data_IF_307323085683
#
_entry.id   IF_307323085683
#
_cell.length_a   1.000
_cell.length_b   1.000
_cell.length_c   1.000
_cell.angle_alpha   90.00
_cell.angle_beta   90.00
_cell.angle_gamma   90.00
#
_symmetry.space_group_name_H-M   'P 1'
#
loop_
_entity.id
_entity.type
_entity.pdbx_description
1 polymer ?
#
# COMPACT_ATOMS: atom_id res chain seq x y z
N UNK A 1 6.26 92.30 -24.34
CA UNK A 1 6.32 89.99 -23.67
C UNK A 1 5.41 89.37 -24.72
N UNK A 2 6.10 89.30 -25.59
CA UNK A 2 5.17 88.02 -26.29
C UNK A 2 5.76 86.82 -25.88
N UNK A 3 4.98 85.89 -25.30
CA UNK A 3 4.72 84.22 -24.09
C UNK A 3 4.69 83.56 -25.56
N UNK A 4 5.83 83.03 -25.97
CA UNK A 4 6.14 81.79 -26.82
C UNK A 4 5.49 80.84 -26.34
N UNK A 5 4.65 80.21 -26.85
CA UNK A 5 3.84 78.75 -26.14
C UNK A 5 4.34 77.51 -26.48
N UNK A 6 5.54 77.65 -26.03
CA UNK A 6 6.12 76.07 -25.85
C UNK A 6 5.75 74.84 -25.71
N UNK A 7 4.23 74.72 -24.78
CA UNK A 7 3.64 73.77 -24.40
C UNK A 7 2.75 72.99 -25.31
N UNK A 8 2.28 73.38 -26.83
CA UNK A 8 2.04 72.68 -27.89
C UNK A 8 2.75 71.71 -27.99
N UNK A 9 4.40 72.07 -28.75
CA UNK A 9 5.26 71.06 -29.11
C UNK A 9 5.32 70.02 -28.59
N UNK A 10 5.78 70.17 -27.03
CA UNK A 10 5.84 69.47 -26.21
C UNK A 10 5.03 68.03 -26.82
N UNK A 11 3.34 67.77 -26.37
CA UNK A 11 2.19 67.41 -26.41
C UNK A 11 2.35 66.92 -27.96
N UNK A 12 2.44 67.69 -28.83
CA UNK A 12 2.92 66.79 -30.21
C UNK A 12 3.78 65.35 -30.28
N UNK A 13 4.86 65.88 -30.15
CA UNK A 13 6.13 65.50 -30.15
C UNK A 13 5.46 64.09 -28.75
N UNK A 14 5.05 63.77 -27.64
CA UNK A 14 4.62 63.10 -27.08
C UNK A 14 3.81 62.29 -27.57
N UNK A 15 2.78 62.60 -28.31
CA UNK A 15 1.84 61.90 -28.99
C UNK A 15 2.24 60.65 -30.01
N UNK A 16 2.93 61.75 -30.77
CA UNK A 16 3.93 60.69 -32.13
C UNK A 16 4.82 59.78 -31.54
N UNK A 17 5.65 59.85 -30.39
CA UNK A 17 5.85 58.83 -29.86
C UNK A 17 5.70 57.89 -28.95
N UNK A 18 4.37 58.37 -28.36
CA UNK A 18 3.14 56.97 -28.22
C UNK A 18 2.56 56.32 -29.08
N UNK A 19 2.35 57.06 -30.52
CA UNK A 19 1.66 56.50 -31.54
C UNK A 19 3.12 55.43 -32.80
N UNK A 20 4.09 55.92 -32.32
CA UNK A 20 5.20 55.06 -32.52
C UNK A 20 5.30 53.69 -31.92
N UNK A 21 5.74 53.68 -30.61
CA UNK A 21 5.54 52.94 -29.52
C UNK A 21 4.54 51.96 -29.74
N UNK A 22 2.93 52.35 -29.95
CA UNK A 22 1.89 51.69 -30.00
C UNK A 22 1.86 50.84 -31.68
N UNK A 23 2.68 51.20 -32.35
CA UNK A 23 2.56 51.00 -33.71
C UNK A 23 3.76 49.83 -33.65
N UNK A 24 4.88 50.13 -33.05
CA UNK A 24 5.75 49.08 -32.69
C UNK A 24 5.38 47.80 -32.07
N UNK A 25 4.44 47.90 -31.34
CA UNK A 25 3.61 47.13 -30.10
C UNK A 25 2.72 46.12 -31.19
N UNK A 26 2.13 46.67 -32.17
CA UNK A 26 1.27 45.73 -33.06
C UNK A 26 2.16 45.10 -34.41
N UNK A 27 3.40 45.73 -34.68
CA UNK A 27 4.13 45.39 -35.89
C UNK A 27 4.85 44.28 -35.79
N UNK A 28 5.08 43.90 -34.57
CA UNK A 28 5.42 42.50 -33.80
C UNK A 28 5.18 41.29 -34.65
N UNK A 29 5.44 40.79 -35.53
CA UNK A 29 4.48 39.40 -35.97
C UNK A 29 4.63 38.61 -34.70
N UNK A 30 3.60 37.81 -34.45
CA UNK A 30 3.39 36.86 -33.95
C UNK A 30 4.53 35.70 -34.07
N UNK A 31 5.78 35.93 -33.25
CA UNK A 31 6.65 34.58 -33.14
C UNK A 31 5.60 33.67 -32.55
N UNK A 32 5.51 32.79 -33.72
CA UNK A 32 4.89 31.18 -33.50
C UNK A 32 5.82 31.14 -32.67
N UNK A 33 6.08 30.51 -31.16
CA UNK A 33 6.77 29.93 -30.21
C UNK A 33 7.21 28.72 -30.78
N UNK A 34 8.58 28.23 -31.06
CA UNK A 34 9.02 27.32 -31.86
C UNK A 34 8.31 26.18 -30.81
N UNK A 35 7.29 24.87 -31.67
CA UNK A 35 6.66 24.01 -30.84
C UNK A 35 7.84 23.31 -30.21
N UNK A 36 7.12 23.45 -29.00
CA UNK A 36 7.96 22.70 -27.83
C UNK A 36 8.47 21.32 -28.09
N UNK A 37 9.80 20.96 -28.45
CA UNK A 37 10.13 19.72 -29.09
C UNK A 37 10.90 19.29 -27.92
N UNK A 38 10.62 17.73 -27.86
CA UNK A 38 11.51 17.05 -26.57
C UNK A 38 11.97 15.14 -27.09
N UNK A 39 13.16 15.31 -26.64
CA UNK A 39 13.27 13.73 -27.21
C UNK A 39 12.97 13.01 -26.18
N UNK A 40 11.96 11.79 -26.69
CA UNK A 40 10.97 10.73 -26.06
C UNK A 40 11.81 9.64 -24.76
N UNK A 41 13.02 10.03 -24.90
CA UNK A 41 13.93 8.97 -24.29
C UNK A 41 13.01 7.63 -24.16
N UNK A 42 13.07 6.87 -25.09
CA UNK A 42 12.67 5.62 -25.70
C UNK A 42 13.24 4.49 -24.51
N UNK A 43 12.89 3.03 -23.74
CA UNK A 43 13.70 2.64 -23.39
C UNK A 43 13.61 0.55 -23.88
N UNK A 44 14.40 -0.01 -23.46
CA UNK A 44 14.10 -1.10 -23.66
C UNK A 44 14.86 -2.25 -22.67
N UNK A 45 14.18 -2.95 -21.94
CA UNK A 45 14.74 -3.99 -21.36
C UNK A 45 14.00 -5.46 -21.35
N UNK A 46 14.76 -6.37 -21.30
CA UNK A 46 14.24 -7.53 -21.12
C UNK A 46 14.85 -8.58 -20.16
N UNK A 47 13.50 -9.64 -19.53
CA UNK A 47 13.38 -10.26 -17.90
C UNK A 47 12.88 -11.84 -18.61
N UNK A 48 13.58 -13.05 -18.42
CA UNK A 48 15.04 -13.00 -18.44
C UNK A 48 15.57 -12.62 -19.09
N UNK A 49 17.14 -12.09 -18.34
CA UNK A 49 18.58 -11.78 -19.44
C UNK A 49 19.75 -12.24 -18.46
N UNK A 50 20.27 -13.17 -18.62
CA UNK A 50 20.12 -14.28 -19.82
C UNK A 50 18.93 -15.31 -19.85
N UNK A 51 18.58 -15.67 -20.66
CA UNK A 51 17.26 -16.34 -20.94
C UNK A 51 17.43 -17.98 -22.11
N UNK A 52 16.93 -19.32 -21.56
CA UNK A 52 16.88 -20.27 -21.88
C UNK A 52 16.06 -20.18 -23.65
N UNK A 53 16.62 -20.46 -24.26
CA UNK A 53 16.13 -20.68 -25.80
C UNK A 53 14.52 -21.65 -25.71
N UNK A 54 13.62 -21.11 -26.52
CA UNK A 54 12.23 -21.15 -26.48
C UNK A 54 11.59 -21.22 -25.65
N UNK A 55 12.27 -19.96 -24.75
CA UNK A 55 11.40 -19.96 -23.14
C UNK A 55 10.94 -18.22 -23.55
N UNK A 56 10.13 -18.45 -22.33
CA UNK A 56 9.26 -16.42 -22.79
C UNK A 56 10.32 -15.41 -22.10
N UNK A 57 10.24 -14.38 -22.83
CA UNK A 57 10.91 -13.38 -22.27
C UNK A 57 10.55 -12.24 -22.61
N UNK A 58 10.16 -11.61 -21.42
CA UNK A 58 9.22 -10.32 -21.29
C UNK A 58 10.55 -9.03 -21.55
N UNK A 59 9.64 -8.15 -22.28
CA UNK A 59 10.43 -7.03 -23.39
C UNK A 59 9.44 -6.14 -22.67
N UNK A 60 10.53 -5.11 -21.70
CA UNK A 60 9.80 -3.61 -20.87
C UNK A 60 9.85 -2.64 -22.23
N UNK A 61 8.96 -2.12 -22.57
CA UNK A 61 9.73 -1.04 -23.75
C UNK A 61 8.39 0.01 -23.30
N UNK A 62 8.93 1.33 -23.86
CA UNK A 62 7.88 2.59 -23.64
C UNK A 62 9.35 3.56 -23.30
N UNK A 63 8.59 4.76 -23.05
CA UNK A 63 9.65 6.16 -22.66
C UNK A 63 9.79 6.87 -21.13
N UNK A 64 10.25 7.07 -20.49
CA UNK A 64 10.64 8.19 -19.40
C UNK A 64 9.70 8.87 -19.08
N UNK A 65 9.00 9.09 -20.22
CA UNK A 65 7.47 10.17 -19.90
C UNK A 65 6.45 9.59 -19.54
N UNK A 66 5.82 9.58 -18.10
CA UNK A 66 3.98 9.18 -18.37
C UNK A 66 3.43 10.14 -19.39
N UNK A 67 2.11 9.56 -19.12
CA UNK A 67 1.31 10.44 -19.66
C UNK A 67 -0.10 10.56 -18.69
N UNK A 68 -0.69 11.77 -19.44
CA UNK A 68 -2.09 11.98 -18.17
C UNK A 68 -2.68 10.90 -18.15
N UNK A 69 -3.57 10.49 -17.26
CA UNK A 69 -4.88 9.36 -17.63
C UNK A 69 -5.71 9.86 -18.30
N UNK A 70 -5.96 11.22 -18.58
CA UNK A 70 -7.25 11.10 -19.52
C UNK A 70 -7.03 11.04 -21.28
N UNK A 71 -5.38 10.58 -21.61
CA UNK A 71 -4.70 10.68 -22.83
C UNK A 71 -4.72 9.19 -23.26
N UNK A 72 -4.26 8.02 -22.57
CA UNK A 72 -4.15 6.91 -22.62
C UNK A 72 -2.59 6.98 -22.55
N UNK A 73 -1.53 5.79 -22.75
CA UNK A 73 -0.33 5.80 -22.80
C UNK A 73 -0.05 5.99 -24.23
N UNK A 74 1.46 5.45 -24.30
CA UNK A 74 2.05 6.06 -25.87
C UNK A 74 1.55 5.10 -27.01
N UNK A 75 1.86 5.77 -28.26
CA UNK A 75 1.13 4.44 -29.39
C UNK A 75 1.59 4.47 -30.01
N UNK A 76 1.98 3.29 -30.87
CA UNK A 76 2.47 3.12 -32.01
C UNK A 76 4.28 2.61 -32.03
N UNK A 77 4.33 2.55 -30.78
CA UNK A 77 5.78 2.33 -30.51
C UNK A 77 6.80 0.85 -30.87
N UNK A 78 7.75 0.61 -31.41
CA UNK A 78 7.57 -1.02 -31.97
C UNK A 78 9.21 -1.92 -30.96
N UNK A 79 9.74 -2.58 -31.09
CA UNK A 79 10.86 -2.99 -30.79
C UNK A 79 11.42 -3.97 -31.97
N UNK A 80 12.69 -3.59 -32.89
CA UNK A 80 13.29 -4.25 -33.52
C UNK A 80 13.92 -5.01 -33.07
N UNK A 81 14.25 -6.31 -33.30
CA UNK A 81 14.90 -7.57 -32.81
C UNK A 81 15.79 -8.25 -34.08
N UNK A 82 17.05 -8.21 -33.69
CA UNK A 82 18.13 -8.41 -34.64
C UNK A 82 18.60 -9.64 -34.10
N UNK A 83 18.39 -10.85 -34.78
CA UNK A 83 18.77 -12.13 -34.55
C UNK A 83 20.19 -12.78 -34.51
N UNK A 84 20.56 -13.33 -33.69
CA UNK A 84 22.15 -14.06 -34.17
C UNK A 84 22.40 -14.51 -35.60
N UNK A 85 21.21 -14.58 -36.42
CA UNK A 85 22.14 -14.56 -37.78
C UNK A 85 22.03 -13.82 -38.41
N UNK A 86 21.71 -12.43 -38.00
CA UNK A 86 21.56 -11.32 -38.59
C UNK A 86 20.02 -11.28 -39.29
N UNK A 87 19.33 -11.80 -39.53
CA UNK A 87 17.61 -11.59 -39.59
C UNK A 87 17.03 -10.62 -38.45
N UNK A 88 16.29 -9.67 -39.16
CA UNK A 88 15.50 -8.89 -38.32
C UNK A 88 13.71 -9.37 -37.90
N UNK A 89 13.11 -8.76 -37.02
CA UNK A 89 11.90 -8.46 -37.38
C UNK A 89 11.49 -8.03 -36.11
N UNK A 90 10.18 -6.91 -36.42
CA UNK A 90 9.58 -6.18 -35.85
C UNK A 90 8.60 -6.62 -34.71
N UNK A 91 8.19 -6.65 -33.60
CA UNK A 91 7.11 -6.58 -32.42
C UNK A 91 6.69 -5.09 -32.69
N UNK A 92 4.90 -5.21 -33.00
CA UNK A 92 4.26 -3.67 -32.54
C UNK A 92 3.40 -3.87 -33.83
N UNK A 93 2.59 -3.12 -33.88
CA UNK A 93 2.73 -1.65 -33.00
C UNK A 93 2.26 -2.03 -31.58
N UNK A 94 3.04 -1.54 -30.74
CA UNK A 94 2.63 -1.67 -29.23
C UNK A 94 2.00 -0.25 -28.64
N UNK A 95 1.08 -0.18 -27.87
CA UNK A 95 0.86 0.38 -26.76
C UNK A 95 1.04 0.30 -25.12
N UNK A 96 1.57 1.98 -24.86
CA UNK A 96 2.07 1.72 -23.20
C UNK A 96 0.72 1.72 -22.30
N UNK A 97 1.15 1.92 -21.05
CA UNK A 97 0.45 2.35 -19.97
C UNK A 97 0.34 3.89 -19.94
N UNK A 98 -0.58 4.19 -19.18
CA UNK A 98 -0.20 5.79 -18.76
C UNK A 98 1.42 6.29 -17.95
N UNK A 99 1.94 5.37 -17.04
CA UNK A 99 3.23 5.26 -16.76
C UNK A 99 4.29 5.35 -17.59
N UNK A 100 3.72 5.54 -19.22
CA UNK A 100 5.12 5.34 -20.15
C UNK A 100 5.73 4.26 -20.66
N UNK A 101 5.25 3.19 -20.05
CA UNK A 101 5.50 1.59 -20.31
C UNK A 101 4.64 0.32 -20.41
N UNK A 102 5.05 -0.26 -21.07
CA UNK A 102 4.16 -1.87 -20.93
C UNK A 102 5.50 -3.20 -21.39
N UNK A 103 5.19 -4.16 -20.93
CA UNK A 103 5.18 -5.65 -21.28
C UNK A 103 4.61 -6.30 -22.62
N UNK A 104 6.03 -6.90 -23.29
CA UNK A 104 5.57 -8.08 -24.49
C UNK A 104 6.27 -8.84 -24.56
N UNK A 105 5.43 -9.92 -24.73
CA UNK A 105 6.10 -11.21 -24.81
C UNK A 105 7.31 -11.66 -25.93
N UNK A 106 8.09 -12.29 -25.81
CA UNK A 106 8.69 -12.92 -26.98
C UNK A 106 9.63 -13.78 -26.59
N UNK A 107 9.64 -15.03 -27.42
CA UNK A 107 10.42 -16.20 -27.11
C UNK A 107 11.29 -16.85 -28.55
N UNK A 108 12.75 -16.47 -28.05
CA UNK A 108 13.61 -16.05 -28.98
C UNK A 108 14.09 -17.91 -29.49
N UNK A 109 14.18 -18.24 -30.53
CA UNK A 109 14.01 -19.63 -31.17
C UNK A 109 15.47 -19.76 -31.53
N UNK A 110 16.59 -18.88 -31.08
CA UNK A 110 18.24 -19.21 -31.73
C UNK A 110 19.13 -18.75 -30.37
N UNK A 111 20.20 -19.93 -30.13
CA UNK A 111 21.24 -19.85 -28.91
C UNK A 111 21.46 -18.28 -29.95
N UNK A 112 22.55 -17.79 -29.03
CA UNK A 112 23.33 -16.66 -29.33
C UNK A 112 22.67 -14.92 -28.80
N UNK A 113 23.57 -13.98 -29.19
CA UNK A 113 22.99 -12.92 -28.97
C UNK A 113 21.93 -11.88 -29.80
N UNK A 114 21.30 -11.54 -29.35
CA UNK A 114 20.31 -10.87 -29.93
C UNK A 114 20.29 -9.35 -29.63
N UNK A 115 19.96 -8.23 -30.27
CA UNK A 115 19.78 -7.00 -30.54
C UNK A 115 18.32 -6.47 -30.11
N UNK A 116 18.02 -5.74 -29.22
CA UNK A 116 16.55 -5.18 -29.34
C UNK A 116 16.87 -3.82 -28.98
N UNK A 117 15.96 -3.06 -29.78
CA UNK A 117 16.18 -1.47 -30.29
C UNK A 117 14.51 -1.12 -30.13
N UNK A 118 14.02 0.01 -29.11
CA UNK A 118 12.88 0.03 -29.35
C UNK A 118 13.18 1.67 -30.49
N UNK A 119 11.91 1.03 -31.09
CA UNK A 119 11.41 2.86 -31.40
C UNK A 119 10.29 3.43 -30.96
N UNK A 120 10.46 5.02 -30.81
CA UNK A 120 9.40 5.77 -30.87
C UNK A 120 9.35 6.75 -31.28
N UNK A 121 7.48 6.35 -32.10
CA UNK A 121 7.39 7.34 -33.31
C UNK A 121 7.13 8.76 -32.60
N UNK A 122 7.25 9.89 -33.76
CA UNK A 122 6.96 11.10 -33.09
C UNK A 122 5.74 11.32 -33.00
N UNK A 123 5.08 11.79 -31.95
CA UNK A 123 3.97 12.13 -31.64
C UNK A 123 3.84 13.52 -30.65
N UNK A 124 3.04 14.13 -31.59
CA UNK A 124 2.43 15.77 -30.95
C UNK A 124 1.21 15.46 -29.50
N UNK A 125 1.44 15.69 -28.26
CA UNK A 125 0.94 15.52 -27.03
C UNK A 125 -0.65 16.25 -27.48
N UNK A 126 -1.46 15.54 -26.65
CA UNK A 126 -2.70 16.17 -27.21
C UNK A 126 -2.93 16.92 -25.54
N UNK A 127 -2.15 16.74 -24.11
CA UNK A 127 -2.37 17.33 -22.84
C UNK A 127 -1.21 17.79 -22.58
N UNK A 128 -1.11 18.48 -21.72
CA UNK A 128 0.08 19.12 -20.78
C UNK A 128 0.20 18.00 -20.06
N UNK A 129 1.94 17.78 -19.77
CA UNK A 129 2.42 17.04 -18.64
C UNK A 129 3.63 17.29 -18.33
N UNK A 130 4.26 15.94 -18.27
CA UNK A 130 5.92 15.98 -17.58
C UNK A 130 6.35 16.34 -18.71
N UNK A 131 6.33 15.99 -20.25
CA UNK A 131 6.51 16.57 -21.35
C UNK A 131 6.26 17.80 -21.34
N UNK A 132 5.71 18.58 -20.96
CA UNK A 132 5.25 20.08 -21.12
C UNK A 132 4.05 20.74 -21.63
N UNK A 133 3.44 21.41 -21.98
CA UNK A 133 2.38 22.13 -22.20
C UNK A 133 1.72 21.08 -23.41
N UNK A 134 0.29 21.00 -23.65
CA UNK A 134 -0.57 20.40 -24.65
C UNK A 134 0.55 21.01 -25.97
N UNK A 135 0.28 20.20 -27.47
CA UNK A 135 1.08 20.62 -28.38
C UNK A 135 2.48 20.58 -28.63
N UNK A 136 3.15 19.76 -27.14
CA UNK A 136 4.32 19.15 -27.34
C UNK A 136 5.42 18.23 -28.50
N UNK A 137 5.85 18.21 -29.16
CA UNK A 137 6.00 17.36 -29.80
C UNK A 137 7.39 16.14 -29.06
N UNK A 138 6.97 14.97 -29.22
CA UNK A 138 7.92 13.91 -28.58
C UNK A 138 8.02 13.32 -29.97
N UNK A 139 9.40 13.40 -29.91
CA UNK A 139 10.61 13.37 -31.27
C UNK A 139 11.15 12.21 -31.25
N UNK A 140 11.06 11.32 -32.71
CA UNK A 140 10.81 10.27 -33.12
C UNK A 140 12.22 9.85 -32.29
N UNK A 141 12.37 8.69 -32.19
CA UNK A 141 13.85 8.35 -31.38
C UNK A 141 14.02 6.86 -30.76
N UNK A 142 15.22 6.42 -31.03
CA UNK A 142 15.29 5.38 -30.70
C UNK A 142 15.97 4.70 -29.17
N UNK A 143 16.08 3.84 -28.80
CA UNK A 143 16.19 3.55 -27.34
C UNK A 143 18.09 3.23 -27.81
N UNK A 144 18.73 3.09 -26.72
CA UNK A 144 20.18 2.76 -26.85
C UNK A 144 19.82 0.75 -26.87
N UNK A 145 20.49 0.34 -27.99
CA UNK A 145 19.96 -1.35 -27.64
C UNK A 145 20.57 -1.46 -26.57
N UNK A 146 20.07 -3.30 -26.75
CA UNK A 146 20.00 -4.05 -25.62
C UNK A 146 20.40 -5.42 -25.87
N UNK A 147 21.60 -5.64 -25.51
CA UNK A 147 21.51 -7.10 -25.61
C UNK A 147 21.06 -8.22 -24.98
N UNK A 148 20.18 -9.30 -25.54
CA UNK A 148 19.67 -9.91 -24.73
C UNK A 148 20.23 -11.43 -25.26
N UNK A 149 21.00 -12.28 -24.41
CA UNK A 149 21.96 -13.79 -24.21
C UNK A 149 20.96 -14.79 -23.87
N UNK A 150 20.71 -15.53 -25.26
CA UNK A 150 20.15 -17.00 -25.23
C UNK A 150 21.30 -18.00 -25.07
N UNK A 151 20.66 -18.83 -24.01
CA UNK A 151 21.93 -20.12 -24.08
C UNK A 151 20.55 -21.45 -24.06
N UNK A 152 21.31 -22.08 -24.45
CA UNK A 152 20.83 -23.59 -24.40
C UNK A 152 20.81 -24.29 -22.92
N UNK A 153 21.46 -24.03 -21.73
CA UNK A 153 21.41 -23.98 -20.52
C UNK A 153 20.07 -23.71 -20.01
N UNK A 154 19.05 -23.94 -19.07
CA UNK A 154 18.24 -23.51 -17.99
C UNK A 154 18.59 -22.30 -17.47
N UNK A 155 18.09 -21.63 -17.65
CA UNK A 155 18.32 -20.37 -16.40
C UNK A 155 17.27 -20.22 -15.37
N UNK A 156 17.46 -20.62 -13.84
CA UNK A 156 16.27 -20.46 -12.98
C UNK A 156 15.91 -18.91 -13.35
N UNK A 157 14.75 -19.17 -13.72
CA UNK A 157 13.71 -17.49 -13.37
C UNK A 157 13.53 -17.07 -12.03
N UNK A 158 14.22 -16.38 -11.31
CA UNK A 158 14.41 -15.57 -9.88
C UNK A 158 14.32 -16.87 -8.76
N UNK A 159 16.05 -17.21 -9.02
CA UNK A 159 15.76 -18.19 -8.13
C UNK A 159 15.67 -17.89 -6.76
N UNK A 160 15.40 -18.87 -5.76
CA UNK A 160 14.08 -18.99 -4.27
C UNK A 160 15.92 -18.52 -3.11
N UNK A 161 15.68 -17.77 -2.57
CA UNK A 161 16.87 -17.39 -1.38
C UNK A 161 16.46 -18.52 -0.01
N UNK A 162 17.62 -19.40 0.31
CA UNK A 162 18.08 -19.93 1.18
C UNK A 162 17.10 -19.92 2.68
N UNK A 163 16.25 -20.76 3.24
CA UNK A 163 15.98 -20.19 4.03
C UNK A 163 17.42 -19.85 5.35
N UNK A 164 17.03 -19.00 6.67
CA UNK A 164 18.41 -18.78 7.51
C UNK A 164 18.49 -20.29 8.16
N UNK A 165 20.23 -20.93 8.15
CA UNK A 165 20.04 -21.86 9.48
C UNK A 165 20.63 -21.24 10.41
N UNK A 166 20.85 -19.90 10.88
CA UNK A 166 20.89 -19.37 11.99
C UNK A 166 20.14 -18.71 12.58
N UNK A 167 19.92 -18.13 13.66
CA UNK A 167 18.69 -17.08 14.58
C UNK A 167 18.70 -15.76 13.23
N UNK A 168 16.88 -16.20 13.16
CA UNK A 168 17.25 -14.48 11.97
C UNK A 168 16.26 -13.69 12.93
N UNK A 169 16.29 -12.54 12.68
CA UNK A 169 15.29 -10.97 13.48
C UNK A 169 14.74 -10.35 11.91
N UNK A 170 13.91 -9.47 12.61
CA UNK A 170 13.29 -8.97 11.12
C UNK A 170 13.65 -7.38 11.52
N UNK A 171 13.63 -6.21 10.88
CA UNK A 171 12.50 -7.03 9.32
C UNK A 171 13.30 -7.58 8.42
N UNK A 172 12.67 -8.21 7.79
CA UNK A 172 13.37 -9.46 6.74
C UNK A 172 13.33 -8.67 5.41
N UNK A 173 14.61 -8.41 4.77
CA UNK A 173 14.50 -7.94 3.26
C UNK A 173 13.45 -8.57 2.61
N UNK A 174 12.59 -7.60 1.40
CA UNK A 174 12.02 -8.32 1.29
C UNK A 174 12.23 -9.00 -0.18
N UNK A 175 13.29 -9.06 -0.59
CA UNK A 175 13.94 -9.99 -1.66
C UNK A 175 13.77 -11.22 -1.32
N UNK A 176 14.02 -11.78 -0.21
CA UNK A 176 13.95 -12.91 0.47
C UNK A 176 12.32 -13.49 0.63
N UNK A 177 11.90 -13.05 -0.58
CA UNK A 177 10.42 -14.03 -0.64
C UNK A 177 9.91 -15.61 -0.09
N UNK A 178 11.00 -16.22 0.01
CA UNK A 178 10.67 -17.43 0.57
C UNK A 178 10.56 -17.56 2.24
N UNK A 179 10.96 -16.53 2.90
CA UNK A 179 11.03 -16.24 4.09
C UNK A 179 9.62 -16.14 4.55
N UNK A 180 8.42 -15.73 3.99
CA UNK A 180 6.65 -15.45 4.35
C UNK A 180 6.61 -17.09 5.34
N UNK A 181 7.31 -18.59 5.22
CA UNK A 181 7.05 -19.53 5.53
C UNK A 181 7.57 -19.86 7.14
N UNK A 182 7.99 -18.39 7.99
CA UNK A 182 8.84 -18.68 8.90
C UNK A 182 8.42 -17.23 9.44
N UNK A 183 7.08 -16.30 9.39
CA UNK A 183 7.25 -14.87 9.54
C UNK A 183 6.58 -14.56 9.17
N UNK A 184 5.63 -15.57 10.57
CA UNK A 184 3.60 -15.42 10.37
C UNK A 184 3.68 -13.54 11.50
N UNK A 185 2.53 -12.96 11.42
CA UNK A 185 2.23 -12.39 12.51
C UNK A 185 0.83 -12.57 13.08
N UNK A 186 0.81 -11.92 14.32
CA UNK A 186 -0.33 -12.74 15.36
C UNK A 186 -1.45 -11.31 15.49
N UNK A 187 -2.44 -11.42 14.54
CA UNK A 187 -3.27 -10.21 14.30
C UNK A 187 -4.03 -10.26 14.79
N UNK A 188 -4.58 -10.86 15.92
CA UNK A 188 -5.78 -10.95 17.06
C UNK A 188 -5.67 -11.51 18.72
N UNK A 189 -6.07 -11.66 19.36
CA UNK A 189 -6.59 -12.57 20.34
C UNK A 189 -7.87 -13.19 19.69
N UNK A 190 -7.48 -14.96 19.42
CA UNK A 190 -8.19 -16.01 19.78
C UNK A 190 -8.51 -16.53 21.10
N UNK A 191 -9.44 -16.60 21.70
CA UNK A 191 -9.06 -17.40 23.01
C UNK A 191 -8.95 -19.14 22.36
N UNK A 192 -8.58 -19.58 23.52
CA UNK A 192 -8.56 -20.88 23.64
C UNK A 192 -9.07 -21.97 23.09
N UNK A 193 -10.68 -21.60 23.55
CA UNK A 193 -11.70 -22.55 23.54
C UNK A 193 -12.45 -22.03 22.24
N UNK A 194 -11.97 -21.10 21.28
CA UNK A 194 -12.49 -20.68 20.23
C UNK A 194 -12.63 -22.02 19.14
N UNK A 195 -13.57 -22.17 18.24
CA UNK A 195 -13.81 -22.89 17.23
C UNK A 195 -12.75 -22.98 15.95
N UNK A 196 -12.54 -21.63 16.07
CA UNK A 196 -11.48 -21.63 14.84
C UNK A 196 -10.33 -22.57 14.75
N UNK A 197 -9.85 -23.15 13.34
CA UNK A 197 -8.60 -23.91 13.77
C UNK A 197 -7.42 -23.55 13.57
N UNK A 198 -7.24 -21.57 13.57
CA UNK A 198 -6.15 -21.23 13.69
C UNK A 198 -6.08 -20.67 15.22
N UNK A 199 -7.02 -20.63 16.65
CA UNK A 199 -7.15 -20.43 17.75
C UNK A 199 -6.02 -20.59 18.50
N UNK A 200 -5.12 -22.00 18.21
CA UNK A 200 -3.89 -22.69 18.38
C UNK A 200 -2.68 -22.86 17.69
N UNK A 201 -2.72 -22.31 15.97
CA UNK A 201 -1.72 -22.80 15.40
C UNK A 201 -1.97 -21.17 14.71
N UNK A 202 -0.54 -20.95 14.77
CA UNK A 202 0.31 -19.86 14.29
C UNK A 202 0.70 -20.61 13.06
N UNK A 203 0.06 -20.44 11.98
CA UNK A 203 0.69 -20.73 10.57
C UNK A 203 1.96 -20.17 9.73
N UNK A 204 2.57 -20.39 8.89
CA UNK A 204 4.04 -19.71 8.44
C UNK A 204 4.99 -19.73 9.40
N UNK A 205 4.75 -20.85 10.43
CA UNK A 205 6.12 -20.68 11.36
C UNK A 205 6.62 -22.16 11.31
N UNK A 206 7.28 -22.87 10.16
CA UNK A 206 7.46 -24.35 9.83
C UNK A 206 8.52 -25.19 10.14
N UNK A 207 9.09 -23.97 11.01
CA UNK A 207 10.32 -24.25 11.72
C UNK A 207 10.80 -24.09 13.29
N UNK A 208 9.85 -23.21 13.60
CA UNK A 208 9.49 -23.09 15.13
C UNK A 208 9.74 -23.68 16.12
N UNK A 209 10.55 -23.94 16.99
CA UNK A 209 10.25 -24.82 18.64
C UNK A 209 9.49 -25.24 19.07
N UNK A 210 9.23 -26.47 18.90
CA UNK A 210 8.19 -27.25 19.43
C UNK A 210 7.79 -27.10 20.82
N UNK A 211 9.20 -26.44 21.77
CA UNK A 211 8.63 -25.79 23.20
C UNK A 211 8.70 -24.32 23.21
N UNK A 212 7.86 -23.63 24.08
CA UNK A 212 8.10 -22.26 24.64
C UNK A 212 9.07 -21.76 25.27
N UNK A 213 9.69 -20.61 24.44
CA UNK A 213 10.76 -19.70 25.05
C UNK A 213 10.52 -18.83 24.90
N UNK A 214 11.37 -18.29 26.45
CA UNK A 214 11.00 -17.13 26.75
C UNK A 214 12.44 -16.23 26.58
N UNK A 215 12.29 -14.98 25.58
CA UNK A 215 13.46 -14.29 25.04
C UNK A 215 13.14 -13.31 26.12
N UNK A 216 12.52 -12.56 26.49
CA UNK A 216 12.51 -11.48 27.80
C UNK A 216 11.53 -11.85 28.59
N UNK A 217 11.80 -10.92 30.12
CA UNK A 217 10.62 -11.16 30.83
C UNK A 217 10.39 -9.23 31.57
N UNK A 218 9.13 -8.64 30.92
CA UNK A 218 8.91 -7.75 31.72
C UNK A 218 7.55 -7.86 32.57
N UNK A 219 7.28 -7.42 33.80
CA UNK A 219 5.82 -7.45 34.94
C UNK A 219 5.45 -6.46 34.53
N UNK A 220 4.08 -7.14 34.48
CA UNK A 220 3.17 -6.59 34.16
C UNK A 220 2.24 -5.86 35.05
N UNK A 221 2.01 -6.37 36.47
CA UNK A 221 1.72 -5.85 37.59
C UNK A 221 2.64 -6.32 38.74
N UNK A 222 1.97 -6.16 39.85
CA UNK A 222 2.73 -6.57 41.31
C UNK A 222 2.36 -7.75 41.55
N UNK A 223 3.32 -8.93 41.59
CA UNK A 223 2.44 -10.86 41.79
C UNK A 223 3.20 -10.83 43.30
N UNK A 224 3.36 -12.06 43.12
CA UNK A 224 3.59 -12.99 44.56
C UNK A 224 2.97 -12.41 45.90
N UNK A 225 4.41 -12.82 46.95
CA UNK A 225 2.79 -13.10 48.10
C UNK A 225 2.82 -11.51 48.89
N UNK A 226 1.92 -11.20 49.59
CA UNK A 226 1.88 -9.67 49.71
C UNK A 226 2.56 -9.59 51.18
N UNK A 227 2.73 -10.82 51.84
CA UNK A 227 3.60 -10.74 53.45
C UNK A 227 3.14 -10.18 54.04
N UNK A 228 3.62 -9.83 55.34
CA UNK A 228 3.57 -9.43 56.67
C UNK A 228 2.34 -9.82 57.58
N UNK A 229 1.65 -8.34 57.69
CA UNK A 229 0.04 -8.85 57.92
C UNK A 229 -0.82 -8.82 56.85
N UNK A 230 -0.56 -9.31 55.85
CA UNK A 230 -1.50 -10.05 55.02
C UNK A 230 -1.01 -11.73 54.83
N UNK A 231 -0.40 -11.93 55.75
CA UNK A 231 0.06 -13.82 55.94
C UNK A 231 0.15 -14.32 54.50
N UNK A 232 -0.35 -15.46 54.19
CA UNK A 232 -0.35 -16.27 52.80
C UNK A 232 -1.08 -15.92 51.70
N UNK A 233 -1.41 -14.39 51.90
CA UNK A 233 -2.28 -14.11 50.37
C UNK A 233 -0.89 -13.35 49.34
N UNK A 234 -1.99 -13.73 48.33
CA UNK A 234 -1.01 -12.69 47.47
C UNK A 234 -1.42 -11.42 46.57
N UNK A 235 -0.61 -10.64 46.13
CA UNK A 235 -1.06 -9.62 45.25
C UNK A 235 -1.84 -10.29 43.87
N UNK A 236 -3.03 -9.24 43.66
CA UNK A 236 -3.98 -9.11 42.90
C UNK A 236 -3.11 -9.54 41.27
N UNK A 237 -3.38 -10.93 40.91
CA UNK A 237 -2.58 -11.37 39.70
C UNK A 237 -3.60 -11.52 38.46
N UNK A 238 -4.73 -11.38 38.65
CA UNK A 238 -5.70 -11.12 37.37
C UNK A 238 -6.75 -12.18 37.53
N UNK A 239 -7.83 -12.41 37.52
CA UNK A 239 -9.00 -13.71 37.33
C UNK A 239 -9.29 -14.02 35.77
N UNK A 240 -10.23 -15.20 35.64
CA UNK A 240 -10.51 -15.70 34.78
C UNK A 240 -10.96 -14.33 33.80
N UNK A 241 -11.70 -13.44 34.36
CA UNK A 241 -12.52 -12.45 33.40
C UNK A 241 -11.72 -10.97 33.11
N UNK A 242 -10.64 -10.84 34.11
CA UNK A 242 -9.79 -9.43 34.26
C UNK A 242 -8.40 -9.96 34.46
N UNK A 243 -8.03 -10.42 33.13
CA UNK A 243 -6.61 -10.80 32.50
C UNK A 243 -5.88 -9.54 32.17
N UNK A 244 -4.49 -9.41 33.46
CA UNK A 244 -3.68 -8.22 33.30
C UNK A 244 -2.73 -8.41 31.57
N UNK A 245 -2.89 -9.61 31.00
CA UNK A 245 -2.10 -9.18 29.21
C UNK A 245 -2.86 -9.50 28.42
N UNK A 246 -3.64 -8.18 27.61
CA UNK A 246 -4.87 -8.41 26.96
C UNK A 246 -6.14 -8.30 27.91
N UNK A 247 -7.02 -6.76 27.10
CA UNK A 247 -8.10 -6.71 28.33
C UNK A 247 -9.35 -7.96 28.58
N UNK A 248 -9.54 -8.26 29.40
CA UNK A 248 -10.85 -9.17 29.56
C UNK A 248 -12.24 -8.21 29.69
N UNK A 249 -13.21 -8.82 28.99
CA UNK A 249 -13.95 -8.65 28.87
C UNK A 249 -15.30 -10.07 28.32
N UNK A 250 -16.33 -10.03 28.64
CA UNK A 250 -17.30 -11.39 28.91
C UNK A 250 -17.70 -11.78 27.56
N UNK A 251 -17.07 -11.28 26.53
CA UNK A 251 -17.15 -11.87 24.97
C UNK A 251 -15.67 -11.79 24.15
N UNK A 252 -14.56 -11.69 24.95
CA UNK A 252 -13.17 -11.60 24.69
C UNK A 252 -13.17 -10.17 23.56
N UNK A 253 -11.91 -9.53 23.29
CA UNK A 253 -10.44 -10.14 23.19
C UNK A 253 -9.72 -8.83 22.46
N UNK A 254 -9.40 -8.01 23.63
CA UNK A 254 -8.38 -6.89 23.57
C UNK A 254 -7.10 -6.91 23.96
N UNK A 255 -7.15 -8.21 23.04
CA UNK A 255 -5.33 -8.62 23.56
C UNK A 255 -3.98 -8.24 22.35
N UNK A 256 -2.76 -8.71 22.66
CA UNK A 256 -1.47 -8.29 22.02
C UNK A 256 -1.64 -9.15 20.44
N UNK A 257 -0.93 -8.26 20.25
CA UNK A 257 -0.93 -8.49 18.31
C UNK A 257 0.79 -8.01 17.99
N UNK A 258 1.02 -9.38 17.03
CA UNK A 258 2.20 -9.54 16.88
C UNK A 258 2.61 -8.85 15.22
N UNK A 259 2.75 -7.56 14.94
CA UNK A 259 2.93 -7.08 13.73
C UNK A 259 4.46 -6.60 12.72
N UNK A 260 5.12 -7.65 12.16
CA UNK A 260 6.64 -7.23 11.59
C UNK A 260 7.63 -7.60 12.79
N UNK A 261 7.22 -8.47 13.58
CA UNK A 261 8.14 -8.39 15.06
C UNK A 261 8.09 -7.96 15.78
N UNK A 262 7.27 -6.52 16.04
CA UNK A 262 7.03 -5.98 16.99
C UNK A 262 5.22 -6.44 17.59
N UNK A 263 5.73 -6.75 19.34
CA UNK A 263 4.35 -7.02 19.92
C UNK A 263 3.82 -5.55 20.26
N UNK A 264 2.46 -5.31 20.06
CA UNK A 264 1.47 -4.15 20.67
C UNK A 264 0.72 -4.90 21.55
N UNK A 265 0.36 -4.05 22.41
CA UNK A 265 -0.28 -4.77 23.93
C UNK A 265 -0.74 -3.32 24.60
N UNK A 266 -1.96 -3.39 24.95
CA UNK A 266 -2.77 -2.62 26.31
C UNK A 266 -1.92 -2.99 27.60
N UNK A 267 -1.35 -2.32 28.02
CA UNK A 267 -0.34 -1.99 29.23
C UNK A 267 -1.52 -1.98 30.35
N UNK A 268 -2.69 -1.26 30.27
CA UNK A 268 -3.25 -1.59 31.77
C UNK A 268 -4.80 -2.27 30.93
N UNK A 269 -5.42 -2.88 32.59
CA UNK A 269 -6.87 -3.62 32.31
C UNK A 269 -7.79 -2.94 31.78
N UNK A 270 -9.10 -3.17 31.50
CA UNK A 270 -9.36 -2.19 30.62
C UNK A 270 -10.85 -1.65 31.41
N UNK A 271 -10.90 -2.42 32.86
CA UNK A 271 -11.32 -1.53 34.10
C UNK A 271 -10.89 -0.24 33.84
N UNK A 272 -12.16 0.84 34.47
CA UNK A 272 -11.84 2.24 34.72
C UNK A 272 -11.87 3.12 33.57
N UNK A 273 -12.27 2.64 31.95
CA UNK A 273 -12.67 3.49 30.66
C UNK A 273 -12.10 4.57 30.88
N UNK A 274 -12.36 5.50 30.57
CA UNK A 274 -12.18 7.15 30.44
C UNK A 274 -11.65 7.82 31.47
N UNK A 275 -11.96 7.28 32.51
CA UNK A 275 -11.30 7.69 34.11
C UNK A 275 -9.98 7.02 33.94
N UNK A 276 -9.59 6.67 33.51
CA UNK A 276 -7.76 5.92 34.11
C UNK A 276 -7.12 5.89 32.52
N UNK A 277 -6.14 5.90 32.57
CA UNK A 277 -5.34 5.85 31.34
C UNK A 277 -5.29 4.45 30.66
N UNK A 278 -5.19 4.76 29.05
CA UNK A 278 -5.58 3.65 28.24
C UNK A 278 -4.02 3.56 27.04
N UNK A 279 -2.98 3.30 27.75
CA UNK A 279 -2.07 3.41 26.98
C UNK A 279 -1.72 1.85 26.13
N UNK A 280 -1.25 2.03 25.02
CA UNK A 280 -0.56 0.90 24.00
C UNK A 280 0.98 1.17 23.96
N UNK A 281 1.26 -0.23 24.17
CA UNK A 281 2.82 0.14 23.89
C UNK A 281 3.30 -0.87 23.04
N UNK A 282 4.52 -0.49 22.20
CA UNK A 282 4.62 -1.40 21.28
C UNK A 282 6.17 -1.86 21.61
N UNK A 283 6.36 -2.92 21.70
CA UNK A 283 7.85 -3.43 22.05
C UNK A 283 8.32 -4.44 20.81
N UNK A 284 9.72 -4.46 21.07
CA UNK A 284 10.70 -4.91 20.13
C UNK A 284 10.78 -6.67 20.53
N UNK A 285 10.06 -7.43 19.61
CA UNK A 285 9.87 -8.77 20.00
C UNK A 285 10.80 -9.67 20.80
N UNK A 286 12.02 -9.35 19.80
CA UNK A 286 13.47 -9.86 20.30
C UNK A 286 13.82 -9.98 21.15
N UNK A 287 14.39 -8.04 21.43
CA UNK A 287 14.60 -7.72 22.63
C UNK A 287 14.07 -7.37 23.98
N UNK A 288 12.68 -6.85 23.59
CA UNK A 288 11.88 -6.62 24.77
C UNK A 288 11.90 -5.12 25.09
N UNK A 289 12.78 -4.60 23.99
CA UNK A 289 12.69 -3.08 24.17
C UNK A 289 11.41 -2.57 23.53
N UNK A 290 11.00 -1.32 24.23
CA UNK A 290 10.06 -0.59 24.46
C UNK A 290 10.16 0.34 23.28
N UNK A 291 9.84 0.23 22.12
CA UNK A 291 9.27 1.35 20.43
C UNK A 291 9.02 2.33 20.93
N UNK A 292 7.68 2.60 21.30
CA UNK A 292 6.69 3.37 21.80
C UNK A 292 5.56 2.98 22.99
N UNK A 293 5.35 4.26 23.88
CA UNK A 293 4.30 3.62 24.98
C UNK A 293 2.97 4.80 24.88
N UNK A 294 2.15 4.95 23.90
CA UNK A 294 1.18 6.11 24.27
C UNK A 294 -0.37 5.59 24.01
N UNK A 295 -1.45 6.79 24.50
CA UNK A 295 -2.89 6.41 23.91
C UNK A 295 -2.99 6.41 22.12
N UNK A 296 -3.87 5.95 21.88
CA UNK A 296 -4.15 6.08 20.45
C UNK A 296 -5.83 6.67 20.60
N UNK A 297 -5.56 7.73 19.98
CA UNK A 297 -6.28 8.50 19.95
C UNK A 297 -6.93 9.18 18.80
N UNK A 298 -8.40 8.98 18.29
CA UNK A 298 -9.40 9.39 17.72
C UNK A 298 -8.95 10.98 17.22
N UNK A 299 -9.30 10.92 15.47
CA UNK A 299 -9.14 12.69 15.63
C UNK A 299 -10.25 13.53 16.23
N UNK A 300 -11.58 12.64 17.03
CA UNK A 300 -12.39 13.28 17.83
C UNK A 300 -11.64 13.25 19.46
N UNK A 301 -10.87 12.80 19.89
CA UNK A 301 -10.09 12.96 20.86
C UNK A 301 -10.50 11.51 21.85
N UNK A 302 -11.19 10.91 21.13
CA UNK A 302 -11.37 9.40 21.93
C UNK A 302 -9.97 8.69 22.30
N UNK A 303 -9.99 8.32 23.22
CA UNK A 303 -8.44 7.37 23.89
C UNK A 303 -9.13 5.79 23.49
N UNK A 304 -8.80 5.39 22.76
CA UNK A 304 -8.63 3.78 22.26
C UNK A 304 -7.79 2.80 22.64
N UNK A 305 -8.66 1.75 23.30
CA UNK A 305 -7.49 0.29 23.31
C UNK A 305 -7.61 -0.38 21.85
N UNK A 306 -6.10 -0.94 22.16
CA UNK A 306 -6.29 -2.13 20.87
C UNK A 306 -7.03 -3.57 21.40
N UNK A 307 -8.08 -3.44 20.31
CA UNK A 307 -8.87 -4.55 19.88
C UNK A 307 -8.25 -5.46 19.35
N UNK A 308 -7.60 -5.42 18.19
CA UNK A 308 -7.47 -6.63 17.07
C UNK A 308 -5.89 -5.88 15.69
N UNK A 309 -5.44 -6.60 15.29
CA UNK A 309 -4.84 -5.83 13.75
C UNK A 309 -5.33 -6.17 12.33
N UNK A 310 -4.70 -5.67 11.57
CA UNK A 310 -4.60 -6.42 10.06
C UNK A 310 -3.29 -6.47 9.01
N UNK A 311 -3.34 -6.68 8.61
CA UNK A 311 -2.31 -6.98 7.56
C UNK A 311 -2.30 -7.43 6.68
N UNK A 312 -3.13 -6.47 5.78
CA UNK A 312 -3.64 -6.79 4.40
C UNK A 312 -2.63 -6.47 2.81
N UNK A 313 -3.09 -7.76 2.12
CA UNK A 313 -2.60 -7.22 1.00
C UNK A 313 -3.31 -6.82 -0.39
N UNK A 314 -3.05 -5.52 -0.82
CA UNK A 314 -3.70 -4.93 -1.56
C UNK A 314 -3.17 -5.01 -3.13
N UNK A 315 -3.95 -5.56 -3.90
CA UNK A 315 -3.46 -6.42 -5.16
C UNK A 315 -4.46 -5.96 -6.22
N UNK A 316 -4.00 -4.93 -7.36
CA UNK A 316 -4.87 -4.00 -8.20
C UNK A 316 -3.76 -3.89 -9.68
N UNK A 317 -4.24 -3.50 -10.49
CA UNK A 317 -3.65 -3.02 -11.76
C UNK A 317 -3.28 -1.70 -11.15
N UNK A 318 -2.85 -1.16 -10.04
CA UNK A 318 -2.23 -0.15 -10.42
C UNK A 318 -1.32 -0.22 -9.02
N UNK A 319 -1.26 -1.11 -8.32
CA UNK A 319 -0.98 -1.37 -6.42
C UNK A 319 -0.97 -2.55 -6.02
N UNK A 320 0.36 -3.07 -5.77
CA UNK A 320 0.78 -3.96 -4.91
C UNK A 320 1.22 -4.12 -3.50
N UNK A 321 0.75 -3.77 -2.51
CA UNK A 321 1.28 -3.78 -1.24
C UNK A 321 0.28 -3.82 -0.11
N UNK A 322 1.53 -4.58 0.66
CA UNK A 322 0.86 -5.05 2.53
C UNK A 322 0.56 -3.72 3.16
N UNK A 323 -0.54 -3.60 3.97
CA UNK A 323 -0.83 -2.47 4.72
C UNK A 323 -1.23 -2.97 5.49
N UNK A 324 -0.62 -2.49 7.32
CA UNK A 324 -0.77 -3.48 8.44
C UNK A 324 -1.25 -1.97 9.13
N UNK A 325 -2.10 -1.89 9.76
CA UNK A 325 -2.90 -1.59 11.23
C UNK A 325 -3.11 -2.19 12.19
N UNK A 326 -2.82 -1.59 13.18
CA UNK A 326 -3.41 -1.24 14.73
C UNK A 326 -5.08 -1.00 14.55
N UNK A 327 -6.01 -1.43 15.49
CA UNK A 327 -7.38 -1.76 15.16
C UNK A 327 -7.90 -1.29 16.87
N UNK A 328 -8.71 0.34 16.77
CA UNK A 328 -9.19 0.15 18.10
C UNK A 328 -10.90 0.00 17.67
N UNK A 329 -11.68 0.10 18.59
CA UNK A 329 -13.09 0.38 18.40
C UNK A 329 -13.75 1.07 19.56
N UNK A 330 -14.41 1.57 18.97
CA UNK A 330 -15.30 2.62 19.43
C UNK A 330 -16.72 2.37 19.65
N UNK A 331 -17.48 2.22 20.71
CA UNK A 331 -18.85 1.43 20.63
C UNK A 331 -19.89 2.79 21.46
N UNK A 332 -20.98 3.45 20.51
CA UNK A 332 -22.04 4.26 21.05
C UNK A 332 -22.86 3.42 22.03
N UNK A 333 -22.53 2.40 22.80
CA UNK A 333 -23.33 2.05 24.30
C UNK A 333 -23.58 -0.11 23.48
N UNK A 334 -24.23 -0.36 24.54
CA UNK A 334 -24.81 -2.19 24.56
C UNK A 334 -25.06 -2.22 22.94
N UNK A 335 -26.02 -1.31 22.45
CA UNK A 335 -26.75 -1.32 21.68
C UNK A 335 -26.53 -0.66 20.15
N UNK A 336 -25.43 0.28 20.62
CA UNK A 336 -24.84 1.40 19.62
C UNK A 336 -24.41 1.09 17.89
N UNK A 337 -24.61 1.38 17.15
CA UNK A 337 -23.14 0.90 16.33
C UNK A 337 -21.53 1.02 16.65
N UNK A 338 -20.96 0.38 16.49
CA UNK A 338 -19.37 0.41 16.66
C UNK A 338 -18.70 0.77 15.67
N UNK A 339 -17.61 2.19 15.61
CA UNK A 339 -16.64 2.23 14.46
C UNK A 339 -15.57 1.74 15.19
N UNK A 340 -15.15 1.43 13.97
CA UNK A 340 -13.41 1.15 14.00
C UNK A 340 -12.16 2.00 13.23
N UNK A 341 -11.38 2.14 13.94
CA UNK A 341 -10.20 3.09 14.05
C UNK A 341 -8.94 1.83 13.38
N UNK A 342 -8.54 2.92 12.29
CA UNK A 342 -6.94 2.53 11.81
C UNK A 342 -6.37 3.32 12.37
N UNK A 343 -4.83 2.68 13.26
CA UNK A 343 -3.50 3.33 13.62
C UNK A 343 -2.20 2.59 13.18
N UNK A 344 -1.74 3.47 12.15
CA UNK A 344 0.00 3.16 11.80
C UNK A 344 0.99 2.49 13.41
N UNK A 345 1.20 1.24 12.70
CA UNK A 345 1.64 0.27 13.72
C UNK A 345 3.17 1.03 14.16
N UNK A 346 3.87 1.50 13.47
CA UNK A 346 5.29 2.32 13.31
C UNK A 346 5.01 3.79 14.37
N UNK A 347 3.73 4.36 14.43
CA UNK A 347 4.06 5.56 14.94
C UNK A 347 2.87 5.73 15.72
N UNK A 348 1.76 4.61 15.80
CA UNK A 348 0.56 4.94 17.02
C UNK A 348 -0.53 5.68 16.29
N UNK A 349 -0.09 6.26 14.89
CA UNK A 349 -0.57 7.65 14.77
C UNK A 349 -2.18 6.71 14.05
N UNK A 350 -3.23 7.53 13.99
CA UNK A 350 -4.50 7.48 13.38
C UNK A 350 -4.39 7.48 12.14
N UNK A 351 -5.04 6.69 11.01
CA UNK A 351 -5.11 6.21 9.66
C UNK A 351 -6.34 7.19 9.09
N UNK A 352 -7.46 5.48 9.79
CA UNK A 352 -8.76 5.86 9.59
C UNK A 352 -9.55 5.61 10.13
N UNK A 353 -11.13 5.63 10.01
CA UNK A 353 -12.03 5.17 10.59
C UNK A 353 -13.11 5.08 9.66
N UNK A 354 -14.24 3.76 9.94
CA UNK A 354 -14.66 3.16 9.74
C UNK A 354 -15.87 3.12 10.51
N UNK A 355 -17.05 3.93 10.11
CA UNK A 355 -18.26 4.27 10.58
C UNK A 355 -19.40 3.13 10.68
N UNK A 356 -20.27 2.88 12.21
CA UNK A 356 -21.85 2.09 11.38
C UNK A 356 -21.12 0.39 11.15
N UNK A 357 -19.95 0.33 11.85
CA UNK A 357 -19.37 -1.04 11.10
C UNK A 357 -20.92 -2.66 11.11
N UNK A 358 -21.24 -3.06 10.70
CA UNK A 358 -21.93 -4.17 10.68
C UNK A 358 -21.64 -4.79 12.02
N UNK A 359 -22.56 -5.89 12.50
CA UNK A 359 -22.55 -7.18 13.43
C UNK A 359 -22.42 -8.08 12.68
N UNK A 360 -21.37 -9.07 13.03
CA UNK A 360 -21.46 -10.70 12.37
C UNK A 360 -20.16 -11.16 13.07
N UNK A 361 -19.82 -12.64 12.38
CA UNK A 361 -18.52 -13.20 12.66
C UNK A 361 -17.15 -12.64 11.98
N UNK A 362 -16.46 -12.02 12.74
CA UNK A 362 -15.35 -11.79 12.16
C UNK A 362 -14.14 -12.78 11.90
N UNK A 363 -14.10 -13.01 10.35
CA UNK A 363 -12.62 -13.85 9.59
C UNK A 363 -11.97 -13.21 8.75
N UNK A 364 -10.67 -13.30 8.87
CA UNK A 364 -9.67 -12.89 7.80
C UNK A 364 -9.44 -13.98 6.64
N UNK A 365 -9.62 -13.00 5.32
CA UNK A 365 -9.44 -13.38 4.02
C UNK A 365 -8.03 -13.92 3.53
N UNK A 366 -7.68 -14.50 2.76
CA UNK A 366 -6.56 -15.04 2.06
C UNK A 366 -5.47 -13.75 1.90
N UNK A 367 -5.89 -12.19 1.72
CA UNK A 367 -5.07 -11.40 1.71
C UNK A 367 -5.22 -11.07 2.88
N UNK A 368 -5.52 -11.02 3.83
CA UNK A 368 -5.69 -10.28 5.57
C UNK A 368 -7.11 -9.62 4.90
N UNK A 369 -7.81 -9.34 4.24
CA UNK A 369 -9.23 -8.48 4.08
C UNK A 369 -9.68 -9.26 5.65
N UNK A 370 -10.62 -8.21 6.19
CA UNK A 370 -11.41 -8.71 7.20
C UNK A 370 -13.20 -8.72 6.72
N UNK A 371 -13.11 -10.14 7.03
CA UNK A 371 -14.84 -10.35 6.32
C UNK A 371 -15.55 -10.36 7.79
N UNK A 372 -17.28 -9.92 7.66
CA UNK A 372 -17.89 -9.70 8.65
C UNK A 372 -19.06 -10.46 8.02
N UNK A 373 -19.24 -12.06 8.71
CA UNK A 373 -20.43 -12.66 7.97
C UNK A 373 -21.68 -12.21 9.61
N UNK A 374 -22.92 -11.80 8.98
CA UNK A 374 -23.94 -11.75 9.67
C UNK A 374 -25.25 -12.62 8.91
N UNK A 375 -25.41 -13.37 10.36
CA UNK A 375 -26.84 -14.78 9.73
C UNK A 375 -27.94 -13.58 10.63
N UNK A 376 -28.76 -12.91 10.19
CA UNK A 376 -30.21 -12.64 10.38
C UNK A 376 -31.40 -13.51 10.50
N UNK A 377 -31.42 -14.44 11.60
CA UNK A 377 -32.61 -15.06 11.63
C UNK A 377 -33.93 -15.01 11.38
N UNK A 378 -34.23 -13.70 12.31
CA UNK A 378 -35.42 -13.16 12.07
C UNK A 378 -35.55 -12.68 10.50
N UNK A 379 -34.75 -12.07 9.90
CA UNK A 379 -34.90 -11.62 8.55
C UNK A 379 -34.86 -12.67 7.50
N UNK A 380 -34.29 -13.97 8.03
CA UNK A 380 -33.90 -15.10 7.03
C UNK A 380 -33.03 -14.56 5.88
N UNK A 381 -31.79 -13.82 6.57
CA UNK A 381 -30.80 -13.51 5.79
C UNK A 381 -29.24 -13.76 6.22
N UNK A 382 -28.47 -13.72 5.35
CA UNK A 382 -26.97 -13.87 5.33
C UNK A 382 -26.15 -12.73 4.44
N UNK A 383 -25.69 -11.92 5.11
CA UNK A 383 -24.98 -10.84 4.73
C UNK A 383 -23.38 -10.65 4.65
N UNK A 384 -22.55 -10.54 3.66
CA UNK A 384 -20.87 -10.76 4.00
C UNK A 384 -20.77 -8.64 3.74
N UNK A 385 -20.06 -8.49 4.81
CA UNK A 385 -18.80 -7.12 4.39
C UNK A 385 -17.86 -7.64 4.88
N UNK A 386 -17.12 -6.68 3.58
CA UNK A 386 -15.84 -6.56 3.71
C UNK A 386 -15.02 -5.26 3.55
N UNK A 387 -13.75 -5.61 4.28
CA UNK A 387 -12.79 -4.35 4.48
C UNK A 387 -12.30 -3.62 3.42
N UNK A 388 -12.19 -5.06 2.49
CA UNK A 388 -10.99 -4.29 1.50
C UNK A 388 -11.79 -3.09 0.62
N UNK A 389 -13.26 -3.17 0.66
CA UNK A 389 -13.79 -2.31 -0.34
C UNK A 389 -14.63 -1.09 0.53
N UNK A 390 -14.52 -0.99 1.43
CA UNK A 390 -14.71 0.70 1.86
C UNK A 390 -13.27 1.64 1.66
N UNK A 391 -12.17 1.88 1.84
CA UNK A 391 -11.44 2.69 1.31
C UNK A 391 -11.37 2.68 -0.30
N UNK A 392 -11.16 1.72 -1.26
CA UNK A 392 -11.17 1.61 -2.89
C UNK A 392 -11.75 0.46 -3.31
N UNK A 393 -12.28 0.45 -4.37
CA UNK A 393 -12.94 -0.83 -5.12
C UNK A 393 -11.73 -1.03 -6.52
N UNK A 394 -10.70 0.28 -6.61
CA UNK A 394 -9.94 0.13 -8.23
C UNK A 394 -8.78 0.49 -7.96
N UNK A 395 -7.61 0.23 -8.51
CA UNK A 395 -6.14 1.21 -8.73
C UNK A 395 -5.96 1.01 -7.40
N UNK A 396 -5.71 2.30 -6.76
CA UNK A 396 -4.97 2.57 -5.50
C UNK A 396 -5.65 2.65 -4.29
N UNK A 397 -4.76 2.00 -3.27
CA UNK A 397 -5.25 2.09 -2.08
C UNK A 397 -4.64 3.55 -0.78
N UNK A 398 -5.46 4.37 -0.80
CA UNK A 398 -5.46 5.43 -0.01
C UNK A 398 -6.06 6.03 1.12
N UNK A 399 -5.66 4.60 1.96
CA UNK A 399 -6.34 4.93 3.56
C UNK A 399 -6.21 6.45 4.71
N UNK A 400 -4.89 7.16 4.23
CA UNK A 400 -5.23 7.98 5.14
C UNK A 400 -6.13 9.29 5.04
N UNK A 401 -6.28 9.33 6.27
CA UNK A 401 -7.35 10.38 6.64
C UNK A 401 -8.98 9.92 5.96
N UNK A 402 -8.98 8.59 5.88
CA UNK A 402 -10.25 7.93 5.68
C UNK A 402 -11.55 8.06 6.45
N UNK A 403 -12.27 8.81 6.20
CA UNK A 403 -13.83 8.47 7.40
C UNK A 403 -14.93 7.91 6.76
N UNK A 404 -15.20 6.98 6.41
CA UNK A 404 -16.01 6.03 5.96
C UNK A 404 -17.47 5.11 6.85
N UNK A 405 -18.41 4.89 6.27
CA UNK A 405 -19.71 4.91 6.37
C UNK A 405 -19.58 3.15 6.14
N UNK A 406 -19.05 2.12 6.80
CA UNK A 406 -18.82 0.77 6.58
C UNK A 406 -20.03 -0.21 5.96
N UNK A 407 -20.96 0.44 5.48
CA UNK A 407 -22.15 -0.22 4.67
C UNK A 407 -21.62 -0.18 3.33
N UNK A 408 -20.60 0.82 2.78
CA UNK A 408 -20.29 0.34 1.90
C UNK A 408 -19.23 -0.80 1.20
N UNK A 409 -19.07 -1.32 2.36
CA UNK A 409 -18.13 -3.01 2.49
C UNK A 409 -19.50 -3.85 2.54
N UNK A 410 -20.53 -3.64 2.71
CA UNK A 410 -21.35 -5.12 1.62
C UNK A 410 -21.27 -5.09 0.95
N UNK A 411 -20.68 -6.68 0.79
CA UNK A 411 -20.48 -7.19 -0.80
C UNK A 411 -21.80 -8.05 -1.56
N UNK A 412 -22.43 -9.05 -0.53
CA UNK A 412 -23.77 -8.66 -0.89
C UNK A 412 -24.86 -9.00 0.50
N UNK A 413 -25.76 -9.63 0.26
CA UNK A 413 -27.41 -10.09 1.12
C UNK A 413 -27.57 -10.82 0.28
N UNK A 414 -28.16 -11.76 1.08
CA UNK A 414 -28.47 -13.22 0.41
C UNK A 414 -29.72 -13.61 1.47
N UNK A 415 -31.01 -14.10 0.84
CA UNK A 415 -31.86 -14.90 1.74
C UNK A 415 -31.52 -16.31 1.67
N UNK A 416 -31.89 -16.79 3.04
CA UNK A 416 -31.41 -18.35 2.93
C UNK A 416 -32.94 -18.63 3.52
N UNK A 417 -33.53 -19.76 3.05
CA UNK A 417 -34.65 -20.27 3.04
C UNK A 417 -34.72 -21.53 4.36
N UNK A 418 -35.55 -20.90 4.89
CA UNK A 418 -35.72 -22.34 6.08
C UNK A 418 -35.01 -21.76 7.52
N UNK A 419 -34.80 -20.85 7.68
CA UNK A 419 -34.46 -20.45 8.79
C UNK A 419 -35.23 -19.15 9.87
N UNK A 420 -36.18 -19.14 9.50
CA UNK A 420 -37.61 -19.01 10.36
C UNK A 420 -38.15 -20.04 11.13
#
# INVERSE_FOLDING_TARGET
MKKTNVKSKLSTIAIITVLAISTMLFALPSVNAQANSIFAFPYVNAVPNPTEVNTVVVIHVGSVYPTPSQVGGWTGLTVEVTKPDGSTEIIGPINTDTTGGTGVVYVPTLVGTYTLQTHFPETVTTASGYYGPSGTIMEESLSDPLELIVTDEPVAYYPAFELPTEYWARPIDQQMREWYKISNNWVGYVPPTNNDPTSMNAQFNEYAPETGHVLWAKPLTMGGLAGGVMYEQGFEQGDAYVGKFGGGGLFGAAGPVIIGGVLYYNQFESNGGSAVDQWVNAVDLHTGELLWSKPLITPGGSNLRLAFAQVFYWDSYNYHGVFDYLIGTESAGFFGPTNWHGFDPFTGRWIWTFEDMPSGVKVYGPKGEIFLYNLNKNAGTLSLWNSSRVVSTQGSYNPQGVVANASIGIEWTINVTGLS
#
